data_IF_486438754277
#
_entry.id   IF_486438754277
#
_cell.length_a   1.000
_cell.length_b   1.000
_cell.length_c   1.000
_cell.angle_alpha   90.00
_cell.angle_beta   90.00
_cell.angle_gamma   90.00
#
_symmetry.space_group_name_H-M   'P 1'
#
loop_
_entity.id
_entity.type
_entity.pdbx_description
1 polymer ?
#
# COMPACT_ATOMS: atom_id res chain seq x y z
N UNK A 1 4.69 4.40 11.09
CA UNK A 1 5.40 2.88 10.97
C UNK A 1 5.37 3.34 9.41
N UNK A 2 6.88 3.21 8.97
CA UNK A 2 7.03 3.29 7.30
C UNK A 2 7.61 2.47 6.58
N UNK A 3 7.49 1.59 5.79
CA UNK A 3 8.21 0.92 4.82
C UNK A 3 9.06 1.37 4.31
N UNK A 4 10.59 0.90 4.88
CA UNK A 4 11.79 2.04 4.42
C UNK A 4 12.12 1.69 2.98
N UNK A 5 11.88 0.42 2.70
CA UNK A 5 12.45 -0.10 1.29
C UNK A 5 11.58 0.66 0.40
N UNK A 6 10.44 0.74 0.44
CA UNK A 6 9.08 1.40 -0.65
C UNK A 6 8.98 2.26 -0.36
N UNK A 7 8.82 3.27 0.50
CA UNK A 7 8.20 4.11 1.09
C UNK A 7 6.62 4.82 0.93
N UNK A 8 5.79 3.48 1.84
CA UNK A 8 5.00 2.94 1.86
C UNK A 8 4.78 3.68 3.18
N UNK A 9 3.71 4.13 3.64
CA UNK A 9 3.53 4.89 5.19
C UNK A 9 2.10 4.34 5.22
N UNK A 10 1.82 3.67 6.52
CA UNK A 10 0.17 3.47 7.50
C UNK A 10 -0.42 4.65 7.46
N UNK A 11 -1.68 5.10 7.09
CA UNK A 11 -2.74 5.80 6.61
C UNK A 11 -2.66 6.87 5.06
N UNK A 12 -1.25 6.16 4.85
CA UNK A 12 -1.37 6.87 2.84
C UNK A 12 -2.22 5.93 2.26
N UNK A 13 -3.05 6.72 1.30
CA UNK A 13 -4.02 6.27 0.25
C UNK A 13 -2.89 6.06 -1.07
N UNK A 14 -3.88 4.65 -1.34
CA UNK A 14 -3.09 4.48 -2.57
C UNK A 14 -4.11 3.85 -3.10
N UNK A 15 -4.14 3.67 -4.81
CA UNK A 15 -5.17 3.18 -5.74
C UNK A 15 -4.31 1.55 -5.96
N UNK A 16 -5.61 0.90 -6.18
CA UNK A 16 -5.50 -0.32 -7.15
C UNK A 16 -6.45 -0.57 -8.04
N UNK A 17 -6.16 -1.81 -8.75
CA UNK A 17 -7.45 -2.50 -10.14
C UNK A 17 -8.68 -2.96 -8.98
N UNK A 18 -9.14 -2.53 -9.17
CA UNK A 18 -10.51 -3.60 -8.49
C UNK A 18 -11.38 -4.00 -9.51
N UNK A 19 -12.82 -4.78 -9.80
CA UNK A 19 -13.44 -5.35 -10.35
C UNK A 19 -14.33 -4.68 -11.57
N UNK A 20 -14.37 -3.43 -11.22
CA UNK A 20 -15.30 -2.15 -12.05
C UNK A 20 -14.53 -1.07 -11.87
N UNK A 21 -13.05 -1.28 -12.15
CA UNK A 21 -12.19 -0.13 -12.59
C UNK A 21 -10.98 0.52 -11.01
N UNK A 22 -10.60 1.53 -11.11
CA UNK A 22 -9.78 1.76 -10.16
C UNK A 22 -10.19 1.88 -8.67
N UNK A 23 -10.27 1.39 -7.82
CA UNK A 23 -10.26 1.83 -6.43
C UNK A 23 -9.21 2.29 -5.83
N UNK A 24 -9.52 2.88 -4.57
CA UNK A 24 -8.48 3.52 -3.44
C UNK A 24 -9.13 2.45 -2.22
N UNK A 25 -7.43 2.79 -1.69
CA UNK A 25 -7.77 2.10 0.23
C UNK A 25 -6.73 2.63 0.44
N UNK A 26 -6.57 2.57 1.90
CA UNK A 26 -5.44 3.19 2.50
C UNK A 26 -4.54 1.98 3.34
N UNK A 27 -3.37 2.36 3.44
CA UNK A 27 -2.70 1.34 4.10
C UNK A 27 -2.46 0.94 5.40
N UNK A 28 -2.88 0.14 6.05
CA UNK A 28 -3.02 -0.09 7.56
C UNK A 28 -2.04 -0.72 8.20
N UNK A 29 -1.09 -1.63 7.58
CA UNK A 29 -0.31 -2.04 8.28
C UNK A 29 0.42 -3.17 7.08
N UNK A 30 2.08 -3.13 7.57
CA UNK A 30 3.09 -3.68 6.98
C UNK A 30 2.84 -5.46 7.84
N UNK A 31 2.93 -6.20 6.75
CA UNK A 31 3.33 -8.14 7.63
C UNK A 31 4.32 -8.49 6.65
N UNK A 32 5.08 -9.32 7.36
CA UNK A 32 6.22 -10.18 6.56
C UNK A 32 5.98 -11.65 6.87
N UNK A 33 4.80 -12.29 5.54
CA UNK A 33 5.00 -13.46 5.23
C UNK A 33 6.26 -14.32 5.25
N UNK A 34 6.47 -15.34 6.36
CA UNK A 34 7.81 -16.22 6.12
C UNK A 34 6.93 -17.59 5.19
N UNK A 35 7.50 -17.81 4.14
CA UNK A 35 7.08 -18.61 3.63
C UNK A 35 7.50 -20.02 3.97
N UNK A 36 6.51 -21.12 4.05
CA UNK A 36 7.44 -22.20 5.03
C UNK A 36 7.64 -23.09 4.01
N UNK A 37 8.05 -23.05 2.87
CA UNK A 37 8.96 -23.97 2.10
C UNK A 37 9.84 -23.44 0.82
N UNK A 38 10.25 -22.44 1.64
CA UNK A 38 11.71 -21.83 0.16
C UNK A 38 12.70 -21.24 1.24
N UNK A 39 12.61 -20.86 2.80
CA UNK A 39 13.31 -19.10 3.43
C UNK A 39 12.74 -18.42 3.13
N UNK A 40 12.09 -17.87 1.79
CA UNK A 40 11.90 -16.74 1.46
C UNK A 40 10.94 -15.71 2.43
N UNK A 41 10.99 -14.92 2.52
CA UNK A 41 10.82 -13.56 3.37
C UNK A 41 9.95 -12.72 2.07
N UNK A 42 8.65 -13.03 2.42
CA UNK A 42 7.55 -11.76 1.34
C UNK A 42 7.19 -10.55 2.08
N UNK A 43 7.69 -9.17 2.05
CA UNK A 43 6.90 -8.35 2.97
C UNK A 43 5.95 -7.94 1.88
N UNK A 44 4.68 -7.59 2.83
CA UNK A 44 3.74 -7.21 1.97
C UNK A 44 2.51 -6.09 2.60
N UNK A 45 2.36 -5.42 1.76
CA UNK A 45 1.58 -4.28 2.43
C UNK A 45 -0.26 -4.23 2.30
N UNK A 46 -0.46 -4.03 3.62
CA UNK A 46 -1.72 -4.58 4.03
C UNK A 46 -2.79 -2.92 3.89
N UNK A 47 -3.67 -3.16 2.97
CA UNK A 47 -4.62 -1.79 2.81
C UNK A 47 -5.71 -2.34 3.24
N UNK A 48 -6.60 -1.11 3.95
CA UNK A 48 -8.09 -1.07 3.39
C UNK A 48 -8.56 -0.38 2.37
N UNK A 49 -9.94 -1.21 1.44
CA UNK A 49 -10.40 -0.53 0.42
C UNK A 49 -11.77 0.03 0.73
N UNK A 50 -11.97 1.13 -0.04
CA UNK A 50 -13.14 2.22 0.75
C UNK A 50 -14.59 1.68 1.01
N UNK A 51 -14.48 -0.07 0.20
CA UNK A 51 -15.49 -0.76 0.54
C UNK A 51 -15.27 -1.80 1.60
N UNK A 52 -14.23 -1.59 2.40
CA UNK A 52 -14.04 -1.98 3.71
C UNK A 52 -13.73 -3.29 3.61
N UNK A 53 -12.91 -4.47 3.01
CA UNK A 53 -12.56 -5.21 2.19
C UNK A 53 -10.78 -4.70 3.16
N UNK A 54 -10.51 -5.68 3.53
CA UNK A 54 -8.77 -5.98 3.76
C UNK A 54 -8.25 -6.81 2.43
N UNK A 55 -7.20 -6.17 2.21
CA UNK A 55 -6.33 -6.53 1.21
C UNK A 55 -4.80 -6.76 1.24
N UNK A 56 -3.75 -7.70 0.92
CA UNK A 56 -2.75 -7.45 0.59
C UNK A 56 -1.69 -7.56 -0.45
N UNK A 57 -0.94 -6.66 -0.60
CA UNK A 57 -0.12 -7.17 -1.83
C UNK A 57 1.95 -6.50 -1.76
N UNK A 58 2.40 -7.32 -2.98
CA UNK A 58 3.89 -6.70 -2.60
C UNK A 58 3.87 -5.48 -2.57
N UNK A 59 4.58 -4.79 -2.00
CA UNK A 59 5.74 -3.46 -1.98
C UNK A 59 5.69 -3.38 -3.73
N UNK A 60 6.66 -3.91 -4.58
CA UNK A 60 6.97 -4.12 -5.73
C UNK A 60 5.86 -3.87 -6.44
N UNK A 61 4.40 -4.42 -6.79
CA UNK A 61 3.39 -4.11 -6.84
C UNK A 61 2.99 -2.88 -7.02
N UNK A 62 2.54 -2.57 -5.64
CA UNK A 62 2.14 -1.06 -5.18
C UNK A 62 2.65 0.11 -5.79
N UNK A 63 3.94 -0.18 -5.55
CA UNK A 63 4.90 1.06 -5.92
C UNK A 63 5.12 1.15 -7.57
N UNK A 64 4.64 0.59 -8.27
CA UNK A 64 4.89 0.33 -9.86
C UNK A 64 3.10 0.78 -10.09
N UNK A 65 2.08 0.31 -9.31
CA UNK A 65 0.81 1.17 -9.43
C UNK A 65 0.72 2.59 -9.28
N UNK A 66 1.62 2.50 -7.81
CA UNK A 66 0.90 4.06 -7.02
C UNK A 66 2.37 5.15 -7.66
N UNK A 67 3.35 4.29 -9.12
CA UNK A 67 4.33 5.63 -9.39
C UNK A 67 3.57 6.81 -9.72
N UNK A 68 2.76 7.02 -10.64
CA UNK A 68 1.73 7.84 -11.54
C UNK A 68 1.36 9.12 -10.48
N UNK A 69 0.38 8.20 -9.37
CA UNK A 69 -0.21 9.08 -8.63
C UNK A 69 0.68 9.44 -7.33
N UNK A 70 1.80 9.02 -6.82
CA UNK A 70 2.99 9.19 -6.16
C UNK A 70 3.43 11.10 -7.38
N UNK A 71 4.19 10.61 -8.38
CA UNK A 71 4.72 11.61 -9.07
C UNK A 71 4.10 12.90 -9.58
N UNK A 72 2.70 12.84 -9.56
CA UNK A 72 2.68 14.49 -9.97
C UNK A 72 1.72 14.78 -8.25
N UNK A 73 2.13 14.27 -7.06
CA UNK A 73 2.53 14.59 -6.04
C UNK A 73 1.10 14.09 -5.61
N UNK A 74 0.45 13.00 -5.70
CA UNK A 74 -0.86 12.82 -4.91
C UNK A 74 -1.26 13.44 -3.79
N UNK A 75 -2.13 14.38 -3.92
CA UNK A 75 -3.03 15.63 -2.66
C UNK A 75 -2.65 14.58 -1.34
N UNK A 76 -1.17 14.92 -0.84
CA UNK A 76 -0.55 14.28 0.31
C UNK A 76 -1.59 15.53 1.16
N UNK A 77 -3.02 15.50 1.61
CA UNK A 77 -3.46 16.15 2.70
C UNK A 77 -2.30 16.43 3.70
N UNK A 78 -1.40 17.63 3.84
CA UNK A 78 0.11 17.42 4.72
C UNK A 78 -0.81 17.55 6.11
N UNK A 79 -0.57 16.98 6.91
CA UNK A 79 -1.13 16.04 7.89
C UNK A 79 -0.12 17.50 8.81
N UNK A 80 -1.29 18.78 9.05
CA UNK A 80 -1.18 20.10 9.71
C UNK A 80 -1.10 19.44 11.45
N UNK A 81 -0.16 19.23 11.37
CA UNK A 81 0.36 19.06 13.05
C UNK A 81 -0.17 19.93 13.63
N UNK A 82 -0.92 19.90 14.68
CA UNK A 82 -1.80 21.01 15.41
C UNK A 82 -1.29 20.75 16.95
#
# INVERSE_FOLDING_TARGET
MINEHWGFRVGERITVPGLWGEQMGTVIDFATMQGRNAGRVAHVVVYRLDDGRVSSDTPERLFRLNRNHRAYGGMGTQARAA
#
